data_IF_676482509265
#
_entry.id   IF_676482509265
#
_cell.length_a   1.000
_cell.length_b   1.000
_cell.length_c   1.000
_cell.angle_alpha   90.00
_cell.angle_beta   90.00
_cell.angle_gamma   90.00
#
_symmetry.space_group_name_H-M   'P 1'
#
loop_
_entity.id
_entity.type
_entity.pdbx_description
1 polymer ?
#
# COMPACT_ATOMS: atom_id res chain seq x y z
N UNK A 1 8.14 14.48 3.98
CA UNK A 1 9.63 14.00 3.58
C UNK A 1 10.25 13.19 3.34
N UNK A 2 11.19 12.64 4.39
CA UNK A 2 11.85 11.54 4.94
C UNK A 2 11.03 10.56 5.07
N UNK A 3 10.02 10.53 5.81
CA UNK A 3 9.43 9.23 6.42
C UNK A 3 8.44 8.76 5.51
N UNK A 4 7.49 9.31 4.34
CA UNK A 4 7.09 8.91 3.33
C UNK A 4 8.21 8.60 2.15
N UNK A 5 8.99 8.89 2.22
CA UNK A 5 10.31 8.14 0.88
C UNK A 5 10.59 7.05 1.82
N UNK A 6 10.74 6.72 3.05
CA UNK A 6 11.55 5.28 3.61
C UNK A 6 9.95 4.47 3.51
N UNK A 7 8.83 5.23 3.65
CA UNK A 7 7.59 4.12 3.84
C UNK A 7 7.51 3.54 2.68
N UNK A 8 7.77 4.39 0.82
CA UNK A 8 7.57 4.02 -0.43
C UNK A 8 8.53 3.02 -0.72
N UNK A 9 9.99 3.38 0.11
CA UNK A 9 11.36 2.57 -0.38
C UNK A 9 11.03 0.83 -0.09
N UNK A 10 10.11 0.39 1.49
CA UNK A 10 9.85 -0.46 1.96
C UNK A 10 8.65 -1.23 1.16
N UNK A 11 7.73 -0.49 1.22
CA UNK A 11 6.38 -0.66 -0.10
C UNK A 11 7.21 -1.39 -0.94
N UNK A 12 7.81 -0.61 -1.73
CA UNK A 12 8.23 -1.31 -3.36
C UNK A 12 9.18 -2.03 -3.04
N UNK A 13 9.84 -2.21 -1.79
CA UNK A 13 10.81 -3.51 -1.38
C UNK A 13 10.16 -4.77 -0.77
N UNK A 14 8.76 -4.34 -0.47
CA UNK A 14 8.17 -5.88 -0.16
C UNK A 14 7.45 -5.88 -1.75
N UNK A 15 7.07 -5.23 -2.59
CA UNK A 15 6.53 -5.57 -3.91
C UNK A 15 7.39 -6.54 -4.61
N UNK A 16 8.90 -6.24 -4.78
CA UNK A 16 9.80 -6.84 -5.10
C UNK A 16 10.06 -8.18 -5.02
N UNK A 17 9.82 -8.37 -3.30
CA UNK A 17 10.13 -9.70 -2.89
C UNK A 17 8.70 -10.46 -3.25
N UNK A 18 7.52 -10.08 -2.99
CA UNK A 18 6.33 -10.61 -3.54
C UNK A 18 6.27 -11.12 -4.58
N UNK A 19 6.29 -9.99 -5.53
CA UNK A 19 6.58 -10.50 -6.90
C UNK A 19 7.62 -11.70 -7.58
N UNK A 20 8.94 -11.50 -6.86
CA UNK A 20 9.89 -12.66 -7.09
C UNK A 20 9.74 -14.08 -6.42
N UNK A 21 8.89 -14.06 -5.18
CA UNK A 21 8.02 -15.20 -4.47
C UNK A 21 7.43 -15.93 -5.78
N UNK A 22 6.35 -14.90 -5.91
CA UNK A 22 4.77 -15.19 -7.10
C UNK A 22 5.60 -15.92 -8.24
N UNK A 23 6.46 -15.46 -9.23
CA UNK A 23 7.20 -15.91 -10.06
C UNK A 23 7.60 -17.27 -10.21
N UNK A 24 8.32 -17.31 -9.17
CA UNK A 24 9.15 -18.46 -8.62
C UNK A 24 8.24 -19.95 -8.50
N UNK A 25 6.87 -19.36 -7.40
CA UNK A 25 5.87 -20.44 -7.27
C UNK A 25 5.31 -20.99 -8.09
N UNK A 26 4.78 -19.85 -9.06
CA UNK A 26 4.16 -20.06 -10.25
C UNK A 26 5.21 -20.55 -11.31
N UNK A 27 6.21 -20.44 -11.30
CA UNK A 27 7.22 -21.04 -12.57
C UNK A 27 7.45 -20.34 -13.87
N UNK A 28 7.28 -18.70 -13.83
CA UNK A 28 7.10 -18.37 -14.96
C UNK A 28 8.34 -17.76 -15.03
N UNK A 29 9.05 -18.02 -16.24
CA UNK A 29 10.26 -17.57 -16.83
C UNK A 29 10.34 -16.76 -18.15
N UNK A 30 8.78 -16.24 -18.65
CA UNK A 30 8.86 -15.05 -19.87
C UNK A 30 9.02 -13.35 -18.53
N UNK A 31 10.19 -12.88 -19.68
CA UNK A 31 9.83 -11.38 -19.35
C UNK A 31 8.38 -10.84 -19.14
N UNK A 32 7.06 -11.38 -19.87
CA UNK A 32 5.96 -10.49 -20.17
C UNK A 32 5.20 -11.08 -18.69
N UNK A 33 4.97 -12.41 -18.88
CA UNK A 33 4.44 -12.88 -17.92
C UNK A 33 5.06 -12.69 -15.77
N UNK A 34 6.32 -12.51 -16.18
CA UNK A 34 6.60 -11.63 -15.01
C UNK A 34 5.90 -10.06 -14.94
N UNK A 35 6.20 -9.64 -15.87
CA UNK A 35 5.54 -7.97 -15.84
C UNK A 35 4.06 -8.05 -15.66
N UNK A 36 2.86 -9.14 -15.80
CA UNK A 36 1.62 -9.22 -15.44
C UNK A 36 1.59 -9.73 -14.45
N UNK A 37 2.77 -10.80 -13.47
CA UNK A 37 2.44 -10.75 -11.78
C UNK A 37 2.57 -9.20 -11.02
N UNK A 38 3.88 -8.73 -11.89
CA UNK A 38 4.02 -7.59 -11.32
C UNK A 38 3.49 -6.50 -11.48
N UNK A 39 2.15 -6.60 -12.11
CA UNK A 39 1.25 -5.60 -12.73
C UNK A 39 -0.13 -5.91 -11.25
N UNK A 40 -0.34 -6.99 -11.64
CA UNK A 40 -1.19 -7.38 -10.37
C UNK A 40 -1.32 -6.94 -8.94
N UNK A 41 0.23 -6.79 -8.27
CA UNK A 41 0.89 -6.88 -7.13
C UNK A 41 0.84 -5.36 -7.10
N UNK A 42 1.15 -4.57 -8.14
CA UNK A 42 0.86 -3.09 -7.96
C UNK A 42 -0.66 -2.71 -8.03
N UNK A 43 -1.50 -3.51 -8.95
CA UNK A 43 -2.65 -3.05 -8.95
C UNK A 43 -3.20 -3.42 -7.51
N UNK A 44 -3.00 -4.65 -6.82
CA UNK A 44 -3.11 -4.94 -5.55
C UNK A 44 -2.84 -4.13 -4.60
N UNK A 45 -1.86 -3.57 -4.49
CA UNK A 45 -1.23 -2.96 -3.23
C UNK A 45 -2.13 -1.59 -3.63
N UNK A 46 -2.30 -1.09 -4.80
CA UNK A 46 -3.22 0.09 -5.17
C UNK A 46 -5.00 0.28 -4.66
N UNK A 47 -4.89 -1.13 -4.92
CA UNK A 47 -6.40 -0.84 -4.35
C UNK A 47 -6.53 -1.29 -2.92
N UNK A 48 -5.62 -2.11 -2.32
CA UNK A 48 -5.39 -2.32 -1.24
C UNK A 48 -5.72 -0.57 -0.24
N UNK A 49 -4.62 0.35 -0.84
CA UNK A 49 -4.69 1.53 -0.27
C UNK A 49 -5.91 2.58 -0.62
N UNK A 50 -6.41 2.17 -1.89
CA UNK A 50 -7.67 2.71 -1.75
C UNK A 50 -8.93 2.38 -1.11
N UNK A 51 -9.03 1.24 -0.31
CA UNK A 51 -10.10 0.72 0.08
C UNK A 51 -9.84 1.29 1.72
N UNK A 52 -8.21 1.42 2.33
CA UNK A 52 -7.75 1.82 3.46
C UNK A 52 -8.34 2.88 3.45
N UNK A 53 -7.75 3.64 2.38
CA UNK A 53 -8.26 5.22 2.28
C UNK A 53 -10.14 5.58 2.40
N UNK A 54 -10.78 5.03 1.58
CA UNK A 54 -12.31 5.02 1.59
C UNK A 54 -12.69 4.17 3.37
N UNK A 55 -11.39 3.03 4.02
CA UNK A 55 -12.18 2.89 4.85
C UNK A 55 -12.11 4.00 6.15
N UNK A 56 -10.91 4.41 6.28
CA UNK A 56 -10.75 6.00 7.05
C UNK A 56 -12.10 6.93 7.12
N UNK A 57 -12.64 7.31 5.86
CA UNK A 57 -13.51 8.33 5.85
C UNK A 57 -14.63 7.54 6.39
N UNK A 58 -15.09 6.85 6.08
CA UNK A 58 -16.32 5.76 6.57
C UNK A 58 -16.60 4.89 7.89
N UNK A 59 -15.29 5.56 8.78
CA UNK A 59 -15.36 5.34 10.10
C UNK A 59 -16.66 4.90 11.24
N UNK A 60 -17.35 3.89 11.10
CA UNK A 60 -17.94 3.32 11.45
C UNK A 60 -17.58 2.12 12.64
N UNK A 61 -16.51 1.89 13.18
CA UNK A 61 -16.21 0.78 13.76
C UNK A 61 -14.89 1.35 15.30
N UNK A 62 -15.19 2.63 15.67
CA UNK A 62 -14.19 3.05 16.61
C UNK A 62 -15.12 2.93 17.87
N UNK A 63 -16.46 2.96 17.75
CA UNK A 63 -17.20 2.80 18.61
C UNK A 63 -16.98 2.05 20.03
N UNK A 64 -16.76 1.21 19.98
CA UNK A 64 -16.37 -0.60 20.69
C UNK A 64 -15.61 -0.65 21.99
N UNK A 65 -14.63 -0.42 21.28
CA UNK A 65 -13.25 -0.10 22.25
C UNK A 65 -12.86 1.70 23.16
N UNK A 66 -14.05 2.75 22.70
CA UNK A 66 -13.44 3.63 23.25
C UNK A 66 -14.76 3.92 24.31
N UNK A 67 -15.53 3.19 24.25
CA UNK A 67 -16.76 3.47 25.29
C UNK A 67 -16.38 3.48 27.04
N UNK A 68 -15.26 2.75 27.23
CA UNK A 68 -15.15 2.52 28.43
C UNK A 68 -14.50 3.93 28.97
N UNK A 69 -13.45 4.35 28.19
CA UNK A 69 -12.64 5.44 28.45
C UNK A 69 -13.16 6.74 27.79
N UNK A 70 -14.33 6.96 27.58
CA UNK A 70 -15.13 8.13 27.12
C UNK A 70 -15.84 8.44 28.47
N UNK A 71 -15.90 8.01 29.77
CA UNK A 71 -16.40 8.96 30.76
C UNK A 71 -15.30 9.62 31.55
N UNK A 72 -14.43 9.56 31.03
CA UNK A 72 -12.93 10.44 32.04
C UNK A 72 -12.52 11.58 31.27
N UNK A 73 -12.22 11.25 29.76
CA UNK A 73 -11.33 12.57 29.13
C UNK A 73 -12.10 12.43 27.74
N UNK A 74 -13.28 13.50 27.17
CA UNK A 74 -13.73 13.62 26.32
C UNK A 74 -13.15 14.14 24.82
N UNK A 75 -12.25 15.35 25.60
CA UNK A 75 -11.07 15.68 24.62
C UNK A 75 -9.95 14.49 23.91
N UNK A 76 -9.79 13.33 25.14
CA UNK A 76 -8.68 12.83 24.41
C UNK A 76 -8.97 11.86 23.25
N UNK A 77 -10.05 11.40 23.42
CA UNK A 77 -10.91 10.60 22.64
C UNK A 77 -11.52 11.59 21.07
N UNK A 78 -11.37 12.52 20.96
CA UNK A 78 -11.45 13.45 19.77
C UNK A 78 -10.00 13.14 19.34
N UNK A 79 -8.80 13.70 19.98
CA UNK A 79 -7.61 13.78 19.38
C UNK A 79 -7.37 12.31 19.15
N UNK A 80 -7.65 11.41 19.56
CA UNK A 80 -7.50 9.42 19.00
C UNK A 80 -8.67 9.48 18.24
N UNK A 81 -9.41 9.86 18.02
CA UNK A 81 -10.39 9.41 16.55
C UNK A 81 -10.15 10.57 15.41
N UNK A 82 -9.01 11.97 15.78
CA UNK A 82 -9.00 12.74 14.65
C UNK A 82 -7.62 11.90 13.86
N UNK A 83 -6.58 11.59 14.96
CA UNK A 83 -5.49 11.01 15.04
C UNK A 83 -5.28 9.37 13.83
N UNK A 84 -6.59 8.82 14.15
CA UNK A 84 -6.39 7.34 13.93
C UNK A 84 -7.15 7.57 11.87
N UNK A 85 -8.28 8.85 12.00
CA UNK A 85 -8.55 9.00 10.41
C UNK A 85 -7.57 9.28 9.90
N UNK A 86 -6.83 10.17 10.55
CA UNK A 86 -5.50 10.96 10.07
C UNK A 86 -4.02 10.37 9.41
N UNK A 87 -4.11 9.15 10.29
CA UNK A 87 -3.37 8.01 10.06
C UNK A 87 -3.90 7.23 8.93
N UNK A 88 -4.81 6.88 8.67
CA UNK A 88 -6.12 5.93 7.85
C UNK A 88 -5.37 6.44 6.25
N UNK A 89 -6.13 7.97 6.63
CA UNK A 89 -5.54 8.62 4.80
C UNK A 89 -4.34 8.49 4.68
N UNK A 90 -3.19 8.59 5.46
CA UNK A 90 -2.15 8.86 5.12
C UNK A 90 -1.65 7.55 4.64
N UNK A 91 -2.03 6.61 5.23
CA UNK A 91 -1.32 4.85 4.64
C UNK A 91 -2.11 4.61 3.79
N UNK A 92 -3.21 4.73 3.66
CA UNK A 92 -3.99 4.51 1.89
C UNK A 92 -3.32 5.02 1.51
N UNK A 93 -3.32 6.63 1.21
CA UNK A 93 -2.43 7.29 0.04
C UNK A 93 -1.50 7.09 -0.22
N UNK A 94 -0.08 6.32 0.93
CA UNK A 94 1.49 5.83 0.81
C UNK A 94 0.97 4.75 0.20
N UNK A 95 0.00 3.89 -0.09
CA UNK A 95 -0.14 2.23 -0.59
C UNK A 95 -0.61 2.60 -2.00
N UNK A 96 -0.96 3.25 -2.17
CA UNK A 96 -1.46 4.16 -3.43
C UNK A 96 -0.62 4.63 -4.57
N UNK A 97 0.54 5.32 -3.47
CA UNK A 97 1.59 5.80 -3.99
C UNK A 97 2.48 5.03 -4.63
N UNK A 98 2.58 4.08 -3.86
CA UNK A 98 3.56 2.57 -3.71
C UNK A 98 2.82 1.73 -5.05
N UNK A 99 1.46 1.50 -4.76
CA UNK A 99 1.12 0.54 -6.11
C UNK A 99 1.77 1.48 -7.58
N UNK A 100 2.05 2.43 -7.63
CA UNK A 100 2.24 3.73 -9.01
C UNK A 100 3.27 3.23 -9.43
N UNK A 101 4.09 3.42 -8.06
CA UNK A 101 6.12 3.83 -8.29
C UNK A 101 6.26 2.71 -9.04
N UNK A 102 5.97 1.40 -8.09
CA UNK A 102 6.26 -0.14 -8.76
C UNK A 102 5.59 -0.17 -9.76
N UNK A 103 4.30 0.13 -10.45
CA UNK A 103 4.12 -0.26 -11.57
C UNK A 103 4.89 0.41 -12.43
N UNK A 104 5.31 2.05 -12.42
CA UNK A 104 6.31 2.57 -13.24
C UNK A 104 8.02 1.93 -13.04
N UNK A 105 7.96 1.50 -12.01
CA UNK A 105 9.29 0.85 -11.89
C UNK A 105 9.34 -0.62 -12.67
N UNK A 106 8.42 -1.48 -12.68
CA UNK A 106 8.32 -2.48 -13.19
C UNK A 106 8.21 -2.83 -14.55
N UNK A 107 7.19 -1.66 -15.38
CA UNK A 107 7.87 -1.26 -16.88
C UNK A 107 8.65 -1.01 -17.34
N UNK A 108 9.44 -0.02 -16.65
CA UNK A 108 10.98 0.62 -16.95
C UNK A 108 11.83 -0.68 -16.96
N UNK A 109 11.88 -1.63 -16.19
CA UNK A 109 12.69 -2.92 -15.92
C UNK A 109 12.46 -4.10 -16.93
N UNK A 110 11.08 -3.93 -17.58
CA UNK A 110 10.90 -4.57 -18.58
C UNK A 110 11.04 -4.21 -19.67
N UNK A 111 11.02 -2.74 -20.21
CA UNK A 111 11.24 -2.19 -21.32
C UNK A 111 13.00 -2.33 -21.54
N UNK A 112 13.92 -2.48 -20.46
CA UNK A 112 15.22 -2.32 -20.00
C UNK A 112 15.73 -4.25 -20.99
N UNK A 113 14.61 -4.97 -20.20
CA UNK A 113 14.50 -6.59 -20.81
C UNK A 113 14.46 -7.12 -21.74
N UNK A 114 13.68 -5.95 -22.81
CA UNK A 114 13.29 -6.69 -23.99
C UNK A 114 13.76 -5.57 -25.01
N UNK A 115 14.88 -4.91 -24.51
CA UNK A 115 15.67 -4.12 -25.55
C UNK A 115 16.60 -5.31 -26.14
N UNK A 116 16.56 -5.63 -27.11
CA UNK A 116 17.59 -6.07 -27.72
C UNK A 116 19.18 -5.78 -27.98
N UNK A 117 20.00 -6.47 -27.34
CA UNK A 117 21.62 -6.01 -27.39
C UNK A 117 22.24 -6.81 -28.21
#
# INVERSE_FOLDING_TARGET
MKDIVKGLAVLNGLALIGTSALVWLMGRNSVVEMLDIASYVGLGMGALGALMFVGSTSGSSASTGMAASAADQPSRMMDALWGDKASGISTGALFVLGGITWLCMAWLLAMVLDSPN
#
